data_IF_145486191960
#
_entry.id   IF_145486191960
#
_cell.length_a   1.000
_cell.length_b   1.000
_cell.length_c   1.000
_cell.angle_alpha   90.00
_cell.angle_beta   90.00
_cell.angle_gamma   90.00
#
_symmetry.space_group_name_H-M   'P 1'
#
loop_
_entity.id
_entity.type
_entity.pdbx_description
1 polymer ?
#
# COMPACT_ATOMS: atom_id res chain seq x y z
N UNK A 1 -6.08 -19.01 5.23
CA UNK A 1 -5.44 -18.16 6.31
C UNK A 1 -6.48 -16.94 6.08
N UNK A 2 -6.85 -16.45 7.36
CA UNK A 2 -7.58 -15.15 7.12
C UNK A 2 -6.82 -14.01 8.35
N UNK A 3 -6.38 -13.36 7.83
CA UNK A 3 -5.82 -12.00 8.47
C UNK A 3 -7.67 -11.35 9.64
N UNK A 4 -7.28 -10.95 10.39
CA UNK A 4 -8.03 -10.20 11.29
C UNK A 4 -7.16 -9.01 11.79
N UNK A 5 -8.35 -7.71 11.61
CA UNK A 5 -8.14 -6.65 12.36
C UNK A 5 -9.78 -5.69 12.99
N UNK A 6 -10.13 -5.23 13.92
CA UNK A 6 -10.66 -4.52 14.51
C UNK A 6 -10.63 -3.22 14.64
N UNK A 7 -11.67 -2.21 14.46
CA UNK A 7 -12.30 -1.08 15.02
C UNK A 7 -13.23 -0.78 15.24
N UNK A 8 -13.16 0.31 16.31
CA UNK A 8 -14.01 1.01 17.23
C UNK A 8 -14.08 2.35 17.05
N UNK A 9 -15.50 2.53 17.07
CA UNK A 9 -16.16 4.18 16.53
C UNK A 9 -16.84 4.52 17.61
N UNK A 10 -16.51 5.78 18.61
CA UNK A 10 -17.61 6.45 19.14
C UNK A 10 -18.12 7.82 18.98
N UNK A 11 -19.51 8.35 19.03
CA UNK A 11 -19.68 9.39 19.00
C UNK A 11 -19.91 9.53 17.52
N UNK A 12 -20.50 11.06 17.22
CA UNK A 12 -20.56 10.81 15.73
C UNK A 12 -19.70 11.27 14.60
N UNK A 13 -19.66 11.16 14.04
CA UNK A 13 -18.94 11.54 12.91
C UNK A 13 -17.85 12.65 12.85
N UNK A 14 -18.16 13.61 13.06
CA UNK A 14 -17.39 14.85 13.19
C UNK A 14 -16.52 15.26 14.76
N UNK A 15 -17.42 14.73 15.88
CA UNK A 15 -16.40 14.63 17.05
C UNK A 15 -16.09 13.00 17.65
N UNK A 16 -16.65 12.06 17.00
CA UNK A 16 -16.42 10.89 17.61
C UNK A 16 -14.85 10.60 17.30
N UNK A 17 -14.40 9.35 18.14
CA UNK A 17 -13.38 8.85 18.16
C UNK A 17 -12.99 7.29 17.48
N UNK A 18 -11.91 6.82 17.11
CA UNK A 18 -12.21 5.96 17.48
C UNK A 18 -10.62 5.18 17.11
N UNK A 19 -10.60 3.69 17.14
CA UNK A 19 -9.37 2.60 17.13
C UNK A 19 -9.28 1.78 16.34
N UNK A 20 -8.14 1.70 15.81
CA UNK A 20 -8.36 0.20 15.06
C UNK A 20 -7.11 -1.16 15.77
N UNK A 21 -7.09 -1.91 15.80
CA UNK A 21 -6.10 -3.16 16.27
C UNK A 21 -5.89 -4.38 15.25
N UNK A 22 -4.91 -4.49 15.15
CA UNK A 22 -4.67 -6.08 14.48
C UNK A 22 -4.59 -7.02 15.73
N UNK A 23 -5.21 -8.23 15.08
CA UNK A 23 -4.86 -9.54 15.79
C UNK A 23 -3.47 -9.93 16.46
N UNK A 24 -2.46 -9.65 15.67
CA UNK A 24 -1.25 -9.45 15.70
C UNK A 24 -0.51 -8.36 16.69
N UNK A 25 -1.27 -7.82 17.09
CA UNK A 25 -1.01 -6.68 18.03
C UNK A 25 -0.15 -5.36 17.30
N UNK A 26 0.41 -5.59 16.19
CA UNK A 26 0.93 -4.77 15.64
C UNK A 26 0.61 -3.52 15.52
N UNK A 27 -0.36 -3.07 15.65
CA UNK A 27 -1.43 -1.91 15.25
C UNK A 27 -2.45 -2.72 16.69
N UNK A 28 -2.30 -1.51 17.79
CA UNK A 28 -2.75 -1.67 19.27
C UNK A 28 -3.74 -0.16 19.61
N UNK A 29 -4.95 0.06 19.74
CA UNK A 29 -5.48 0.82 19.70
C UNK A 29 -5.07 1.99 18.89
N UNK A 30 -4.78 1.89 17.77
CA UNK A 30 -4.25 3.03 17.30
C UNK A 30 -5.44 4.17 16.38
N UNK A 31 -4.98 5.17 17.06
CA UNK A 31 -6.13 6.22 16.80
C UNK A 31 -6.42 6.82 15.50
N UNK A 32 -7.63 7.22 14.82
CA UNK A 32 -8.15 7.58 13.74
C UNK A 32 -9.68 8.44 14.24
N UNK A 33 -9.57 9.49 13.45
CA UNK A 33 -10.70 10.61 13.86
C UNK A 33 -11.29 11.15 12.20
N UNK A 34 -12.30 11.82 12.43
CA UNK A 34 -12.46 12.70 11.27
C UNK A 34 -11.49 13.73 11.02
N UNK A 35 -10.98 14.50 11.70
CA UNK A 35 -9.94 15.51 11.59
C UNK A 35 -8.56 14.65 10.86
N UNK A 36 -8.35 13.82 11.80
CA UNK A 36 -7.18 13.03 11.11
C UNK A 36 -7.57 12.75 9.55
N UNK A 37 -8.77 11.97 8.89
CA UNK A 37 -9.13 11.64 7.84
C UNK A 37 -9.13 12.81 6.82
N UNK A 38 -9.76 13.75 7.05
CA UNK A 38 -10.60 14.91 6.41
C UNK A 38 -9.84 16.47 6.55
N UNK A 39 -9.36 16.57 7.90
CA UNK A 39 -8.36 17.53 8.18
C UNK A 39 -7.03 17.90 8.08
N UNK A 40 -6.45 16.99 7.68
CA UNK A 40 -4.72 16.56 7.76
C UNK A 40 -4.27 16.53 9.39
N UNK A 41 -5.10 16.07 10.51
CA UNK A 41 -4.40 16.36 11.62
C UNK A 41 -3.67 14.77 11.67
N UNK A 42 -2.43 15.15 12.73
CA UNK A 42 -1.37 13.91 12.51
C UNK A 42 -1.51 12.76 14.24
N UNK A 43 -2.55 13.35 14.50
CA UNK A 43 -2.63 12.55 15.87
C UNK A 43 -3.31 11.54 15.92
N UNK A 44 -3.44 10.63 14.50
CA UNK A 44 -3.59 9.25 14.48
C UNK A 44 -3.24 8.81 12.77
N UNK A 45 -4.08 7.55 12.70
CA UNK A 45 -3.91 7.20 11.44
C UNK A 45 -5.33 7.33 10.45
N UNK A 46 -4.86 7.11 9.49
CA UNK A 46 -6.21 6.59 7.90
C UNK A 46 -6.42 5.55 7.59
N UNK A 47 -7.91 5.37 7.40
CA UNK A 47 -7.83 4.02 6.35
C UNK A 47 -7.43 3.58 5.36
N UNK A 48 -7.39 5.38 4.29
CA UNK A 48 -6.07 5.38 3.10
C UNK A 48 -4.75 4.57 3.67
N UNK A 49 -4.22 5.32 4.91
CA UNK A 49 -2.91 5.27 5.29
C UNK A 49 -2.29 3.35 5.59
N UNK A 50 -3.63 2.67 5.86
CA UNK A 50 -3.64 1.30 6.46
C UNK A 50 -3.42 0.40 4.90
N UNK A 51 -4.50 1.28 3.66
CA UNK A 51 -4.22 1.04 2.60
C UNK A 51 -2.80 0.98 1.94
N UNK A 52 -2.71 1.93 1.88
CA UNK A 52 -1.32 2.16 1.50
C UNK A 52 0.08 1.43 1.81
N UNK A 53 -0.16 1.27 3.20
CA UNK A 53 0.73 0.28 4.22
C UNK A 53 0.92 -1.15 3.68
N UNK A 54 -0.68 -1.81 3.36
CA UNK A 54 -0.73 -2.95 2.87
C UNK A 54 -0.28 -3.04 1.51
N UNK A 55 -0.35 -2.07 0.38
CA UNK A 55 -0.42 -2.14 -1.16
C UNK A 55 1.11 -2.36 -0.98
N UNK A 56 1.87 -1.02 -0.49
CA UNK A 56 3.40 -1.07 -0.64
C UNK A 56 4.42 -2.57 0.14
N UNK A 57 3.43 -2.83 0.93
CA UNK A 57 4.55 -4.35 1.41
C UNK A 57 4.04 -5.52 0.42
N UNK A 58 2.71 -5.78 0.13
CA UNK A 58 2.40 -6.41 -0.67
C UNK A 58 2.71 -5.87 -2.35
N UNK A 59 2.88 -5.17 -2.49
CA UNK A 59 3.95 -5.19 -4.08
C UNK A 59 4.98 -5.47 -4.19
N UNK A 60 5.55 -4.95 -2.94
CA UNK A 60 7.45 -5.24 -2.56
C UNK A 60 7.92 -6.64 -2.04
N UNK A 61 6.89 -7.56 -1.81
CA UNK A 61 7.17 -9.14 -2.08
C UNK A 61 6.57 -9.40 -3.03
N UNK A 62 5.89 -8.87 -3.87
CA UNK A 62 5.44 -9.59 -5.30
C UNK A 62 6.81 -8.93 -6.36
N UNK A 63 7.50 -7.83 -6.32
CA UNK A 63 8.53 -7.53 -6.90
C UNK A 63 9.79 -8.19 -6.67
N UNK A 64 9.80 -8.90 -5.53
CA UNK A 64 10.99 -9.70 -4.95
C UNK A 64 11.04 -10.98 -5.81
N UNK A 65 9.76 -11.47 -5.44
CA UNK A 65 9.09 -13.09 -6.58
C UNK A 65 9.33 -12.66 -7.55
N UNK A 66 9.41 -11.77 -8.50
CA UNK A 66 9.50 -11.51 -9.82
C UNK A 66 10.49 -11.28 -10.59
N UNK A 67 11.45 -10.59 -9.58
CA UNK A 67 12.89 -10.51 -9.63
C UNK A 67 13.52 -12.15 -9.41
N UNK A 68 13.28 -12.95 -8.51
CA UNK A 68 13.59 -14.11 -8.65
C UNK A 68 13.38 -14.83 -9.73
N UNK A 69 12.00 -15.00 -9.69
CA UNK A 69 11.26 -15.46 -11.33
C UNK A 69 12.90 -15.42 -12.62
N UNK A 70 12.90 -14.05 -12.56
CA UNK A 70 13.57 -13.65 -13.72
C UNK A 70 15.03 -14.41 -13.43
N UNK A 71 15.86 -15.30 -12.49
CA UNK A 71 17.05 -15.65 -12.43
C UNK A 71 17.76 -14.99 -11.40
N UNK A 72 17.13 -13.44 -10.20
CA UNK A 72 18.15 -12.63 -9.82
C UNK A 72 17.88 -13.76 -8.26
N UNK A 73 19.30 -14.20 -7.69
CA UNK A 73 19.30 -14.69 -6.39
C UNK A 73 18.98 -13.69 -5.46
N UNK A 74 18.93 -13.98 -4.33
CA UNK A 74 18.67 -13.53 -2.92
C UNK A 74 19.92 -12.53 -2.78
N UNK A 75 21.51 -12.66 -2.73
CA UNK A 75 22.22 -11.84 -2.72
C UNK A 75 22.29 -10.52 -3.54
N UNK A 76 21.14 -11.40 -4.62
CA UNK A 76 21.68 -9.82 -5.60
C UNK A 76 20.52 -8.78 -5.57
N UNK A 77 19.21 -8.97 -4.26
CA UNK A 77 18.16 -8.31 -4.35
C UNK A 77 18.56 -7.83 -3.16
N UNK A 78 19.75 -6.53 -3.06
CA UNK A 78 19.73 -5.95 -1.58
C UNK A 78 18.93 -5.11 -1.55
N UNK A 79 17.45 -4.40 -1.99
CA UNK A 79 16.94 -3.59 -1.06
C UNK A 79 15.72 -2.95 -2.10
N UNK A 80 14.41 -3.55 -1.90
CA UNK A 80 13.21 -3.12 -2.44
C UNK A 80 12.50 -1.46 -1.71
N UNK A 81 12.32 -0.54 -1.67
CA UNK A 81 11.48 0.37 -0.87
C UNK A 81 9.93 0.75 -2.06
N UNK A 82 9.29 0.62 -1.26
CA UNK A 82 7.83 1.02 -1.85
C UNK A 82 7.29 2.33 -1.24
N UNK A 83 6.80 3.29 -1.85
CA UNK A 83 5.60 4.09 -1.03
C UNK A 83 4.60 3.90 -1.78
N UNK A 84 3.30 3.75 -0.90
CA UNK A 84 2.09 3.85 -1.69
C UNK A 84 1.23 5.75 -1.43
N UNK A 85 0.86 5.78 -2.09
CA UNK A 85 -0.02 7.12 -2.16
C UNK A 85 -1.35 6.88 -2.18
N UNK A 86 -2.41 7.01 -1.75
CA UNK A 86 -3.89 6.89 -1.70
C UNK A 86 -4.59 7.53 -1.93
N UNK A 87 -5.25 7.85 -2.79
CA UNK A 87 -6.03 9.50 -2.61
C UNK A 87 -7.14 8.99 -2.79
N UNK A 88 -8.11 9.59 -1.60
CA UNK A 88 -9.39 10.12 -1.11
C UNK A 88 -9.99 11.35 -2.18
N UNK A 89 -10.94 10.95 -2.69
CA UNK A 89 -11.10 12.30 -3.41
C UNK A 89 -12.99 12.32 -3.24
N UNK A 90 -13.79 12.95 -3.46
CA UNK A 90 -15.05 13.27 -3.09
C UNK A 90 -15.69 13.36 -5.12
N UNK A 91 -16.41 12.66 -5.33
CA UNK A 91 -17.29 11.80 -6.40
C UNK A 91 -18.39 11.86 -6.54
N UNK A 92 -18.97 12.04 -7.76
CA UNK A 92 -20.74 12.34 -7.97
C UNK A 92 -21.68 11.13 -7.03
N UNK A 93 -21.14 10.17 -6.60
CA UNK A 93 -21.36 8.92 -5.97
C UNK A 93 -21.12 9.57 -4.55
N UNK A 94 -20.55 10.34 -4.00
CA UNK A 94 -19.34 10.55 -2.65
C UNK A 94 -18.08 9.91 -2.93
N UNK A 95 -17.25 9.77 -1.54
CA UNK A 95 -15.77 9.88 -1.93
C UNK A 95 -15.64 8.71 -2.03
N UNK A 96 -14.63 8.68 -2.50
CA UNK A 96 -14.10 7.41 -3.05
C UNK A 96 -12.48 7.50 -3.32
N UNK A 97 -11.77 5.91 -3.08
CA UNK A 97 -10.21 6.14 -3.78
C UNK A 97 -10.10 5.79 -4.73
N UNK A 98 -9.92 6.95 -5.75
CA UNK A 98 -9.48 7.15 -7.22
C UNK A 98 -8.78 6.91 -7.86
N UNK A 99 -7.04 6.74 -6.98
CA UNK A 99 -5.74 6.64 -7.55
C UNK A 99 -5.20 5.84 -6.23
N UNK A 100 -4.26 4.72 -6.68
CA UNK A 100 -2.94 4.86 -6.09
C UNK A 100 -1.88 5.08 -6.61
N UNK A 101 -0.59 5.66 -6.33
CA UNK A 101 0.71 5.63 -6.91
C UNK A 101 2.03 4.87 -5.71
N UNK A 102 2.33 3.91 -7.22
CA UNK A 102 3.06 2.84 -5.90
C UNK A 102 4.84 3.40 -6.22
N UNK A 103 5.14 4.34 -5.68
CA UNK A 103 6.30 5.18 -6.17
C UNK A 103 7.93 3.70 -5.56
N UNK A 104 8.40 2.72 -5.99
CA UNK A 104 9.17 1.93 -6.12
C UNK A 104 10.88 1.95 -6.53
N UNK A 105 12.00 1.71 -5.59
CA UNK A 105 13.36 1.86 -5.60
C UNK A 105 13.71 0.30 -4.93
N UNK A 106 14.80 -0.06 -6.41
CA UNK A 106 15.27 -1.78 -6.01
C UNK A 106 16.92 -1.31 -6.36
N UNK A 107 18.29 -1.69 -5.13
CA UNK A 107 18.96 -2.13 -5.17
C UNK A 107 19.27 -2.90 -5.76
N UNK A 108 20.30 -3.45 -6.67
CA UNK A 108 20.24 -4.59 -7.47
C UNK A 108 21.39 -4.92 -7.94
N UNK A 109 22.40 -6.14 -7.68
CA UNK A 109 23.12 -6.17 -8.22
C UNK A 109 23.38 -6.97 -9.94
N UNK A 110 23.59 -6.43 -10.90
CA UNK A 110 23.51 -6.95 -12.08
C UNK A 110 22.40 -7.67 -12.95
N UNK A 111 21.72 -6.51 -12.18
CA UNK A 111 20.06 -6.05 -13.67
C UNK A 111 20.24 -4.99 -14.36
N UNK A 112 19.36 -5.50 -15.63
CA UNK A 112 19.54 -4.13 -16.35
C UNK A 112 17.85 -3.65 -16.02
N UNK A 113 17.89 -2.29 -16.56
CA UNK A 113 16.60 -1.87 -16.49
C UNK A 113 15.54 -2.20 -17.20
N UNK A 114 15.51 -2.48 -18.29
CA UNK A 114 14.47 -3.90 -18.91
C UNK A 114 14.07 -5.01 -17.72
N UNK A 115 15.07 -6.12 -17.55
CA UNK A 115 14.71 -6.32 -16.45
C UNK A 115 14.04 -6.29 -15.06
N UNK A 116 14.38 -5.17 -14.66
CA UNK A 116 13.74 -4.50 -13.89
C UNK A 116 12.28 -4.21 -13.83
N UNK A 117 12.17 -3.23 -14.71
CA UNK A 117 10.90 -2.79 -15.06
C UNK A 117 9.83 -3.80 -15.91
N UNK A 118 10.22 -4.83 -16.10
CA UNK A 118 9.22 -5.81 -16.69
C UNK A 118 8.81 -6.61 -15.41
N UNK A 119 9.60 -6.72 -14.49
CA UNK A 119 9.63 -7.59 -13.08
C UNK A 119 8.80 -6.77 -12.36
N UNK A 120 8.67 -5.53 -12.39
CA UNK A 120 7.96 -4.66 -11.91
C UNK A 120 6.51 -4.15 -12.23
N UNK A 121 6.26 -4.66 -13.54
CA UNK A 121 5.24 -4.39 -14.40
C UNK A 121 4.42 -5.65 -13.93
N UNK A 122 5.00 -6.23 -13.92
CA UNK A 122 4.61 -7.94 -13.37
C UNK A 122 4.17 -8.58 -12.03
N UNK A 123 4.56 -7.45 -11.09
CA UNK A 123 4.49 -7.75 -9.76
C UNK A 123 3.07 -6.67 -9.73
N UNK A 124 2.67 -5.40 -10.39
CA UNK A 124 1.35 -4.74 -9.92
C UNK A 124 0.67 -5.80 -10.87
N UNK A 125 1.42 -6.72 -11.19
CA UNK A 125 -0.33 -7.17 -12.19
C UNK A 125 -0.78 -8.31 -11.21
N UNK A 126 0.76 -8.56 -10.59
CA UNK A 126 -0.16 -10.06 -10.14
C UNK A 126 0.13 -9.94 -8.27
N UNK A 127 0.56 -8.84 -7.97
CA UNK A 127 0.35 -8.43 -6.31
C UNK A 127 -1.35 -8.68 -6.08
N UNK A 128 -1.79 -9.44 -5.37
CA UNK A 128 -2.91 -9.34 -4.87
C UNK A 128 -4.04 -8.34 -4.17
N UNK A 129 -3.16 -7.07 -3.20
CA UNK A 129 -3.82 -6.03 -3.65
C UNK A 129 -4.20 -5.38 -4.29
N UNK A 130 -3.10 -5.37 -5.38
CA UNK A 130 -2.99 -4.63 -6.79
C UNK A 130 -4.40 -5.22 -7.61
N UNK A 131 -4.83 -6.53 -7.39
CA UNK A 131 -5.85 -7.48 -8.40
C UNK A 131 -7.12 -6.88 -7.46
N UNK A 132 -7.11 -6.70 -6.28
CA UNK A 132 -8.03 -6.06 -5.16
C UNK A 132 -8.69 -4.54 -5.75
N UNK A 133 -7.88 -3.55 -5.97
CA UNK A 133 -8.33 -2.66 -6.50
C UNK A 133 -8.28 -2.22 -7.98
N UNK A 134 -7.83 -2.91 -8.80
CA UNK A 134 -7.51 -2.96 -10.54
C UNK A 134 -8.78 -2.68 -11.29
N UNK A 135 -10.21 -2.69 -10.68
CA UNK A 135 -11.40 -2.40 -11.40
C UNK A 135 -11.90 -1.47 -10.55
N UNK A 136 -11.69 -0.96 -10.25
CA UNK A 136 -12.49 0.74 -9.21
C UNK A 136 -11.26 1.70 -9.08
N UNK A 137 -9.67 1.42 -9.30
CA UNK A 137 -8.86 2.16 -8.84
C UNK A 137 -8.15 2.31 -9.60
N UNK A 138 -7.43 3.32 -10.28
CA UNK A 138 -6.31 3.88 -11.03
C UNK A 138 -4.90 3.41 -9.90
N UNK A 139 -4.08 2.27 -10.86
CA UNK A 139 -3.10 2.30 -10.13
C UNK A 139 -1.76 2.58 -10.79
N UNK A 140 -0.87 3.43 -10.54
CA UNK A 140 0.49 4.05 -11.50
C UNK A 140 1.39 3.57 -10.63
N UNK A 141 2.05 2.87 -11.31
CA UNK A 141 3.66 2.40 -10.76
C UNK A 141 4.76 3.42 -11.49
N UNK A 142 5.67 3.75 -10.55
CA UNK A 142 6.60 4.30 -10.52
C UNK A 142 7.84 3.98 -10.20
N UNK A 143 8.84 3.16 -11.35
CA UNK A 143 10.00 1.76 -11.08
C UNK A 143 11.25 2.75 -11.08
N UNK A 144 12.12 2.91 -10.39
CA UNK A 144 12.92 3.45 -10.49
C UNK A 144 14.01 2.03 -10.01
N UNK A 145 15.49 1.78 -10.62
CA UNK A 145 16.59 0.91 -10.52
C UNK A 145 17.97 1.82 -10.07
N UNK A 146 18.47 1.59 -8.75
CA UNK A 146 19.09 2.29 -8.27
C UNK A 146 21.11 1.52 -8.45
#
# INVERSE_FOLDING_TARGET
>A
MASKASAVWNGSLKEGKGTISTATGVLHNANYSFATRFEGASSGTTPEEMIAAAHASCFSMALSAQLGAAGLTADRIEKIETEAAVTLAKTESGFAVTRIVLNTKAKLKGATKEEFEKAANEAKNGCPISKLFANNTEIVLNATLE
#
